data_IF_498522836589
#
_entry.id   IF_498522836589
#
_cell.length_a   1.000
_cell.length_b   1.000
_cell.length_c   1.000
_cell.angle_alpha   90.00
_cell.angle_beta   90.00
_cell.angle_gamma   90.00
#
_symmetry.space_group_name_H-M   'P 1'
#
loop_
_entity.id
_entity.type
_entity.pdbx_description
1 polymer ?
#
# COMPACT_ATOMS: atom_id res chain seq x y z
N UNK A 1 1.73 -16.46 25.94
CA UNK A 1 0.44 -15.59 24.92
C UNK A 1 1.45 -15.24 23.73
N UNK A 2 1.11 -15.50 22.75
CA UNK A 2 1.93 -15.20 21.90
C UNK A 2 1.84 -13.71 21.03
N UNK A 3 3.74 -13.09 20.90
CA UNK A 3 3.36 -11.80 20.70
C UNK A 3 2.80 -10.91 20.03
N UNK A 4 2.21 -10.95 20.13
CA UNK A 4 0.95 -10.17 18.76
C UNK A 4 1.69 -9.26 18.19
N UNK A 5 2.76 -8.49 18.32
CA UNK A 5 3.12 -7.02 18.12
C UNK A 5 3.85 -7.57 16.56
N UNK A 6 3.44 -6.89 15.51
CA UNK A 6 4.19 -6.61 14.21
C UNK A 6 5.10 -5.90 14.04
N UNK A 7 6.31 -5.52 13.24
CA UNK A 7 7.01 -4.44 13.46
C UNK A 7 6.88 -3.86 11.95
N UNK A 8 6.15 -3.00 11.42
CA UNK A 8 6.11 -2.60 9.79
C UNK A 8 6.62 -1.33 10.14
N UNK A 9 7.95 -1.76 8.59
CA UNK A 9 8.58 0.25 7.84
C UNK A 9 7.18 0.75 7.70
N UNK A 10 7.43 1.74 7.39
CA UNK A 10 6.41 2.29 6.27
C UNK A 10 7.82 3.06 5.71
N UNK A 11 7.79 3.41 4.38
CA UNK A 11 8.90 3.90 3.54
C UNK A 11 8.05 5.13 2.74
N UNK A 12 8.09 6.30 2.83
CA UNK A 12 7.65 7.33 2.36
C UNK A 12 8.88 7.74 1.87
N UNK A 13 9.52 7.27 0.50
CA UNK A 13 9.96 7.81 -0.49
C UNK A 13 9.86 8.71 -1.51
N UNK A 14 10.78 9.02 -2.02
CA UNK A 14 11.12 9.95 -3.50
C UNK A 14 10.86 9.05 -3.98
N UNK A 15 10.04 9.35 -5.22
CA UNK A 15 9.58 8.74 -6.54
C UNK A 15 10.18 9.15 -7.71
N UNK A 16 11.34 9.05 -8.89
CA UNK A 16 11.63 9.54 -9.69
C UNK A 16 10.93 9.02 -11.00
N UNK A 17 10.01 10.33 -11.48
CA UNK A 17 9.81 9.05 -12.79
C UNK A 17 10.30 8.87 -13.89
N UNK A 18 9.76 7.68 -14.69
CA UNK A 18 10.91 6.68 -15.42
C UNK A 18 12.03 6.44 -15.24
N UNK A 19 12.36 6.37 -13.73
CA UNK A 19 14.14 5.76 -13.07
C UNK A 19 13.80 4.76 -12.46
N UNK A 20 13.55 3.97 -12.66
CA UNK A 20 13.44 2.64 -12.12
C UNK A 20 14.40 2.12 -11.34
N UNK A 21 15.71 2.36 -11.83
CA UNK A 21 17.20 1.37 -11.41
C UNK A 21 17.33 2.51 -10.53
N UNK A 22 16.92 4.23 -10.21
CA UNK A 22 17.09 4.27 -9.55
C UNK A 22 16.60 4.49 -7.90
N UNK A 23 15.05 4.42 -8.58
CA UNK A 23 14.44 3.97 -7.83
C UNK A 23 14.28 2.80 -6.85
N UNK A 24 14.42 1.93 -7.35
CA UNK A 24 15.14 0.38 -6.68
C UNK A 24 15.92 0.34 -5.69
N UNK A 25 17.27 0.91 -6.42
CA UNK A 25 18.29 0.71 -5.71
C UNK A 25 18.34 2.44 -4.60
N UNK A 26 17.49 3.20 -4.33
CA UNK A 26 17.23 4.11 -3.30
C UNK A 26 15.89 3.30 -2.29
N UNK A 27 14.94 2.96 -2.39
CA UNK A 27 14.20 1.47 -2.02
C UNK A 27 15.02 0.78 -0.95
N UNK A 28 15.98 -0.01 -1.91
CA UNK A 28 17.09 -1.18 -1.28
C UNK A 28 17.33 -0.40 -0.14
N UNK A 29 18.20 0.98 0.13
CA UNK A 29 18.72 1.57 1.03
C UNK A 29 17.93 1.79 2.24
N UNK A 30 16.78 2.50 1.87
CA UNK A 30 15.38 2.54 2.64
C UNK A 30 15.01 1.37 3.30
N UNK A 31 15.08 -0.19 2.88
CA UNK A 31 14.49 -1.04 3.28
C UNK A 31 15.42 -1.08 4.19
N UNK A 32 16.79 -1.58 4.05
CA UNK A 32 17.69 -1.75 4.62
C UNK A 32 17.70 -0.65 6.17
N UNK A 33 17.75 0.70 5.65
CA UNK A 33 17.69 1.48 6.79
C UNK A 33 16.09 0.65 8.10
N UNK A 34 15.17 0.46 7.60
CA UNK A 34 13.71 -0.03 8.01
C UNK A 34 14.30 -1.27 8.92
N UNK A 35 15.02 -2.14 8.14
CA UNK A 35 15.25 -3.52 9.03
C UNK A 35 16.39 -2.90 10.01
N UNK A 36 17.60 -2.25 10.09
CA UNK A 36 17.81 -1.86 11.02
C UNK A 36 16.99 -1.19 12.30
N UNK A 37 16.15 -0.64 12.23
CA UNK A 37 15.14 -0.49 12.76
C UNK A 37 14.11 -1.27 13.29
N UNK A 38 14.87 -2.55 12.90
CA UNK A 38 13.83 -3.86 13.63
C UNK A 38 12.37 -3.98 12.95
N UNK A 39 12.14 -3.32 11.89
CA UNK A 39 10.92 -3.85 10.65
C UNK A 39 10.99 -5.65 10.28
N UNK A 40 9.86 -6.18 10.50
CA UNK A 40 9.52 -7.44 10.14
C UNK A 40 9.34 -7.57 8.13
N UNK A 41 8.08 -6.31 8.41
CA UNK A 41 7.52 -6.12 6.91
C UNK A 41 7.76 -4.70 6.55
N UNK A 42 8.52 -4.69 5.43
CA UNK A 42 8.03 -3.30 4.92
C UNK A 42 7.31 -2.58 3.85
N UNK A 43 6.91 -1.61 3.99
CA UNK A 43 5.98 -1.73 3.06
C UNK A 43 6.25 0.31 2.06
N UNK A 44 6.56 -0.28 0.56
CA UNK A 44 6.56 0.54 0.17
C UNK A 44 5.59 1.33 -1.08
N UNK A 45 5.93 2.55 -1.58
CA UNK A 45 5.02 3.27 -2.14
C UNK A 45 4.38 2.49 -3.52
N UNK A 46 2.92 2.97 -4.30
CA UNK A 46 2.50 2.60 -5.46
C UNK A 46 3.16 3.12 -6.12
N UNK A 47 3.77 2.54 -7.47
CA UNK A 47 3.85 2.44 -8.77
C UNK A 47 5.12 3.32 -8.88
N UNK A 48 6.27 2.46 -7.43
CA UNK A 48 7.44 2.95 -6.81
C UNK A 48 8.94 3.17 -8.25
N UNK A 49 8.24 2.09 -8.88
CA UNK A 49 9.16 1.96 -9.99
C UNK A 49 9.16 2.89 -10.88
N UNK A 50 8.45 3.33 -11.24
CA UNK A 50 8.20 4.50 -12.82
C UNK A 50 7.01 5.80 -12.20
N UNK A 51 6.84 5.86 -11.03
CA UNK A 51 5.97 6.94 -10.65
C UNK A 51 4.38 6.63 -11.45
N UNK A 52 3.96 7.08 -10.76
CA UNK A 52 2.22 6.30 -10.51
C UNK A 52 1.48 7.51 -11.54
N UNK A 53 0.60 6.95 -12.55
CA UNK A 53 -0.02 7.77 -13.96
C UNK A 53 1.09 8.11 -14.75
N UNK A 54 2.24 7.31 -14.84
CA UNK A 54 2.87 7.75 -15.73
C UNK A 54 3.28 7.21 -17.11
N UNK A 55 2.71 8.04 -18.08
CA UNK A 55 2.36 7.72 -19.85
C UNK A 55 3.14 6.85 -20.14
N UNK A 56 4.81 6.76 -19.86
CA UNK A 56 5.69 6.03 -20.62
C UNK A 56 5.67 4.28 -19.94
N UNK A 57 4.62 4.39 -18.86
CA UNK A 57 4.27 2.94 -18.62
C UNK A 57 4.28 2.32 -19.67
N UNK A 58 3.72 2.46 -20.55
CA UNK A 58 3.46 1.98 -21.99
C UNK A 58 4.35 1.17 -22.80
N UNK A 59 5.66 1.69 -22.47
CA UNK A 59 6.70 1.62 -23.13
C UNK A 59 7.67 0.40 -21.83
N UNK A 60 7.59 0.82 -20.93
CA UNK A 60 8.87 0.74 -19.98
C UNK A 60 8.44 -0.13 -18.52
N UNK A 61 7.35 -0.15 -18.80
CA UNK A 61 6.77 -1.31 -18.24
C UNK A 61 7.07 -2.98 -18.30
N UNK A 62 7.60 -3.82 -17.41
CA UNK A 62 7.95 -5.27 -17.31
C UNK A 62 7.32 -5.66 -16.83
N UNK A 63 7.36 -7.36 -16.74
CA UNK A 63 6.29 -8.33 -16.83
C UNK A 63 6.14 -8.65 -15.08
N UNK A 64 5.47 -9.57 -14.72
CA UNK A 64 5.76 -9.97 -13.45
C UNK A 64 5.26 -11.72 -13.73
N UNK A 65 6.44 -12.80 -13.59
CA UNK A 65 8.16 -11.96 -13.03
C UNK A 65 9.11 -11.09 -14.25
N UNK A 66 10.03 -10.56 -13.86
CA UNK A 66 10.81 -9.83 -14.84
C UNK A 66 11.51 -9.05 -13.83
N UNK A 67 12.74 -8.19 -14.44
CA UNK A 67 13.68 -7.88 -14.00
C UNK A 67 13.10 -6.10 -12.54
N UNK A 68 11.69 -5.74 -12.99
CA UNK A 68 11.76 -4.72 -11.38
C UNK A 68 11.30 -5.73 -10.45
N UNK A 69 10.29 -7.00 -10.78
CA UNK A 69 9.52 -8.10 -9.68
C UNK A 69 11.12 -8.74 -8.68
N UNK A 70 11.79 -9.01 -9.77
CA UNK A 70 13.23 -9.94 -9.02
C UNK A 70 14.26 -9.06 -8.13
N UNK A 71 14.24 -7.50 -8.86
CA UNK A 71 14.99 -6.49 -7.36
C UNK A 71 14.16 -6.52 -6.61
N UNK A 72 13.23 -6.58 -6.29
CA UNK A 72 12.17 -6.61 -5.20
C UNK A 72 12.29 -7.80 -4.56
N UNK A 73 12.31 -9.01 -5.24
CA UNK A 73 12.48 -10.58 -4.27
C UNK A 73 13.85 -10.22 -3.88
N UNK A 74 14.74 -10.03 -4.52
CA UNK A 74 16.40 -9.79 -3.98
C UNK A 74 16.63 -8.79 -2.68
N UNK A 75 15.86 -7.52 -2.77
CA UNK A 75 15.79 -6.82 -1.81
C UNK A 75 15.07 -7.27 -0.21
N UNK A 76 14.12 -7.96 -0.63
CA UNK A 76 13.30 -8.41 0.24
C UNK A 76 14.14 -10.06 1.34
N UNK A 77 14.88 -10.80 0.28
CA UNK A 77 15.61 -11.57 0.92
C UNK A 77 17.16 -11.29 1.40
N UNK A 78 17.60 -9.92 0.72
CA UNK A 78 18.76 -10.13 1.41
C UNK A 78 18.72 -8.92 2.97
N UNK A 79 17.77 -8.59 3.20
CA UNK A 79 17.35 -7.79 4.09
C UNK A 79 16.82 -8.48 4.71
N UNK A 80 15.85 -10.07 4.79
CA UNK A 80 15.03 -11.19 5.60
C UNK A 80 13.91 -10.44 6.28
N UNK A 81 13.08 -9.46 5.11
CA UNK A 81 11.93 -8.82 5.93
C UNK A 81 10.60 -9.07 4.45
N UNK A 82 9.71 -9.30 4.96
CA UNK A 82 8.32 -9.58 4.03
C UNK A 82 8.34 -7.65 3.49
N UNK A 83 8.18 -7.97 2.00
CA UNK A 83 7.84 -6.59 1.66
C UNK A 83 6.50 -6.63 0.59
N UNK A 84 5.99 -5.69 1.12
CA UNK A 84 5.01 -5.04 0.20
C UNK A 84 5.21 -3.84 -0.52
N UNK A 85 5.24 -3.91 -2.12
CA UNK A 85 5.88 -2.78 -3.00
C UNK A 85 4.88 -2.88 -4.12
N UNK A 86 5.00 -1.29 -4.19
CA UNK A 86 3.88 -1.07 -5.39
C UNK A 86 5.11 -1.22 -7.25
N UNK A 87 4.19 -1.21 -7.90
CA UNK A 87 5.33 -1.84 -9.40
C UNK A 87 4.10 -1.65 -10.38
N UNK A 88 4.16 -1.31 -11.95
CA UNK A 88 3.89 -1.11 -12.88
C UNK A 88 3.89 -2.03 -13.70
N UNK A 89 3.08 -2.98 -13.92
CA UNK A 89 2.92 -4.71 -14.65
C UNK A 89 2.94 -4.63 -15.87
N UNK A 90 3.29 -5.28 -16.48
CA UNK A 90 2.95 -5.36 -18.40
C UNK A 90 2.69 -6.98 -17.81
N UNK A 91 1.37 -7.07 -18.61
CA UNK A 91 0.66 -8.42 -18.77
C UNK A 91 0.14 -8.67 -20.48
N UNK A 92 0.76 -8.90 -21.49
CA UNK A 92 0.48 -8.78 -22.71
C UNK A 92 0.32 -7.56 -23.36
N UNK A 93 -0.54 -6.87 -24.12
CA UNK A 93 -1.10 -5.46 -24.28
C UNK A 93 -1.41 -4.74 -23.05
N UNK A 94 -1.49 -5.16 -21.71
CA UNK A 94 -2.50 -4.11 -20.66
C UNK A 94 -1.38 -4.26 -19.56
N UNK A 95 -1.27 -2.82 -19.32
CA UNK A 95 -0.68 -2.42 -18.14
C UNK A 95 -1.12 -2.13 -16.92
N UNK A 96 -0.68 -2.86 -15.68
CA UNK A 96 -1.32 -2.84 -14.28
C UNK A 96 -0.69 -1.83 -13.60
N UNK A 97 -1.36 -1.11 -12.74
CA UNK A 97 -0.89 -0.65 -11.21
C UNK A 97 -1.32 -1.91 -10.16
N UNK A 98 0.38 -2.76 -9.78
CA UNK A 98 0.13 -3.61 -9.16
C UNK A 98 1.21 -3.55 -8.33
N UNK A 99 0.59 -4.29 -6.81
CA UNK A 99 1.24 -4.60 -5.88
C UNK A 99 1.46 -5.78 -5.57
N UNK A 100 2.94 -6.20 -5.06
CA UNK A 100 3.51 -7.65 -4.19
C UNK A 100 3.48 -7.62 -3.01
N UNK A 101 3.28 -8.72 -2.49
CA UNK A 101 3.79 -9.28 -1.51
C UNK A 101 4.81 -10.53 -1.85
N UNK A 102 6.14 -10.33 -0.72
CA UNK A 102 7.39 -10.81 -0.91
C UNK A 102 7.68 -11.41 0.59
N UNK A 103 8.28 -12.59 0.34
CA UNK A 103 8.11 -13.13 1.46
C UNK A 103 9.72 -12.67 2.00
N UNK A 104 10.25 -12.77 3.20
CA UNK A 104 11.50 -12.68 3.62
C UNK A 104 12.92 -13.66 3.30
N UNK A 105 11.99 -14.76 2.02
CA UNK A 105 13.07 -15.79 1.26
C UNK A 105 12.92 -15.16 0.11
N UNK A 106 12.44 -13.65 -0.58
CA UNK A 106 12.32 -13.53 -1.98
C UNK A 106 11.52 -14.26 -2.56
N UNK A 107 10.24 -15.11 -2.32
CA UNK A 107 9.00 -15.62 -3.14
C UNK A 107 8.18 -14.32 -2.94
N UNK A 108 7.21 -14.25 -4.01
CA UNK A 108 6.13 -13.64 -4.76
C UNK A 108 5.00 -14.31 -4.12
N UNK A 109 4.48 -14.24 -3.09
CA UNK A 109 3.23 -14.76 -2.25
C UNK A 109 1.95 -14.38 -3.08
N UNK A 110 2.09 -13.23 -3.14
CA UNK A 110 0.44 -12.47 -3.66
C UNK A 110 0.97 -11.56 -4.51
N UNK A 111 -0.03 -11.61 -5.55
CA UNK A 111 -0.09 -10.11 -6.42
C UNK A 111 -1.50 -9.34 -6.39
N UNK A 112 -1.40 -7.84 -6.31
CA UNK A 112 -2.64 -7.29 -5.91
C UNK A 112 -2.77 -6.57 -7.44
N UNK A 113 -3.21 -6.41 -8.62
CA UNK A 113 -3.64 -5.53 -9.69
C UNK A 113 -4.76 -4.11 -8.93
N UNK A 114 -4.85 -2.90 -9.04
CA UNK A 114 -5.47 -2.14 -8.22
C UNK A 114 -6.97 -2.24 -9.46
N UNK A 115 -7.72 -1.94 -8.45
CA UNK A 115 -9.33 -2.31 -9.23
C UNK A 115 -10.16 -1.13 -9.08
N UNK A 116 -9.95 -0.20 -8.13
CA UNK A 116 -10.13 1.51 -8.23
C UNK A 116 -9.58 2.58 -9.26
N UNK A 117 -9.01 2.05 -10.67
CA UNK A 117 -8.18 2.89 -11.39
C UNK A 117 -9.22 4.06 -11.63
N UNK A 118 -8.47 5.53 -11.64
CA UNK A 118 -9.03 6.63 -11.37
C UNK A 118 -9.36 7.01 -13.15
N UNK A 119 -10.46 7.06 -13.24
CA UNK A 119 -10.71 7.59 -14.71
C UNK A 119 -9.98 9.11 -15.24
N UNK A 120 -9.05 9.16 -16.32
CA UNK A 120 -9.03 10.64 -16.39
C UNK A 120 -7.24 10.99 -16.20
N UNK A 121 -6.96 10.18 -15.33
CA UNK A 121 -5.45 10.09 -14.69
C UNK A 121 -4.51 8.82 -14.87
N UNK A 122 -5.19 7.82 -14.76
CA UNK A 122 -4.85 6.44 -14.65
C UNK A 122 -5.27 5.36 -15.95
N UNK A 123 -5.53 6.09 -16.85
CA UNK A 123 -6.31 5.64 -18.13
C UNK A 123 -5.17 4.37 -18.96
N UNK A 124 -3.90 5.04 -18.41
CA UNK A 124 -2.82 3.75 -18.67
C UNK A 124 -2.86 2.32 -18.54
N UNK A 125 -3.61 2.15 -16.66
CA UNK A 125 -3.92 1.08 -16.03
C UNK A 125 -5.19 0.17 -16.65
N UNK A 126 -5.06 -1.05 -17.02
CA UNK A 126 -6.20 -1.77 -16.89
C UNK A 126 -6.71 -2.13 -15.43
N UNK A 127 -8.38 -2.38 -14.99
CA UNK A 127 -8.85 -2.71 -14.27
C UNK A 127 -8.33 -4.45 -13.56
N UNK A 128 -7.40 -4.25 -12.24
CA UNK A 128 -7.58 -5.48 -11.52
C UNK A 128 -8.53 -6.49 -11.60
N UNK A 129 -8.79 -7.86 -11.38
CA UNK A 129 -9.28 -8.13 -11.47
C UNK A 129 -9.63 -9.76 -10.37
N UNK A 130 -9.38 -9.32 -9.12
CA UNK A 130 -9.24 -9.96 -8.09
C UNK A 130 -8.56 -9.36 -6.67
N UNK A 131 -9.65 -9.98 -5.60
CA UNK A 131 -8.99 -10.19 -4.10
C UNK A 131 -8.66 -10.72 -3.19
N UNK A 132 -7.62 -10.62 -2.23
CA UNK A 132 -6.96 -11.95 -1.51
C UNK A 132 -6.24 -11.42 -0.49
N UNK A 133 -6.02 -12.16 0.28
CA UNK A 133 -5.17 -12.29 1.45
C UNK A 133 -4.46 -14.05 1.52
N UNK A 134 -3.31 -13.48 1.96
CA UNK A 134 -2.20 -14.29 1.99
C UNK A 134 -1.87 -14.48 3.72
N UNK A 135 -1.66 -16.01 3.52
CA UNK A 135 -0.95 -16.57 5.12
C UNK A 135 0.42 -16.17 5.16
N UNK A 136 0.96 -15.51 6.18
CA UNK A 136 2.58 -15.43 6.56
C UNK A 136 2.69 -16.17 8.22
N UNK A 137 4.23 -16.19 8.15
CA UNK A 137 4.27 -16.35 9.89
C UNK A 137 3.93 -15.17 11.06
N UNK A 138 3.37 -14.18 10.04
CA UNK A 138 3.52 -12.52 10.45
C UNK A 138 1.71 -12.07 10.78
N UNK A 139 1.38 -13.28 10.21
CA UNK A 139 -0.54 -13.20 10.04
C UNK A 139 -0.57 -13.01 9.03
N UNK A 140 -2.03 -12.96 8.54
CA UNK A 140 -2.82 -12.99 7.20
C UNK A 140 -3.04 -11.56 6.48
N UNK A 141 -2.22 -11.49 5.80
CA UNK A 141 -2.47 -9.92 4.87
C UNK A 141 -3.18 -9.77 3.88
N UNK A 142 -4.01 -9.09 3.69
CA UNK A 142 -4.55 -8.54 2.88
C UNK A 142 -3.87 -7.05 2.55
N UNK A 143 -3.55 -7.21 0.69
CA UNK A 143 -3.56 -5.92 0.12
C UNK A 143 -4.33 -5.62 -0.45
N UNK A 144 -4.08 -3.88 -1.01
CA UNK A 144 -5.11 -3.06 -1.32
C UNK A 144 -4.44 -1.65 -1.98
N UNK A 145 -4.75 -1.23 -3.42
CA UNK A 145 -3.52 -0.08 -3.47
C UNK A 145 -4.53 0.96 -3.49
N UNK A 146 -4.17 2.30 -2.77
CA UNK A 146 -4.64 3.95 -2.81
C UNK A 146 -6.23 3.72 -3.01
N UNK A 147 -6.62 4.01 -4.04
CA UNK A 147 -8.42 4.42 -4.26
C UNK A 147 -9.01 3.14 -4.08
N UNK A 148 -8.28 2.30 -3.99
CA UNK A 148 -9.00 0.53 -3.31
C UNK A 148 -9.51 0.41 -2.16
N UNK A 149 -9.06 2.02 -1.35
CA UNK A 149 -9.31 2.12 0.35
C UNK A 149 -9.75 3.26 0.01
N UNK A 150 -10.74 4.09 -0.81
CA UNK A 150 -11.31 5.05 -0.83
C UNK A 150 -12.78 4.95 0.24
N UNK A 151 -13.66 5.86 0.68
CA UNK A 151 -14.90 5.88 0.60
C UNK A 151 -15.69 4.85 -0.10
N UNK A 152 -15.46 5.63 -1.55
CA UNK A 152 -16.21 4.91 -2.65
C UNK A 152 -15.92 3.27 -2.35
N UNK A 153 -15.02 2.66 -2.44
CA UNK A 153 -14.44 1.44 -2.94
C UNK A 153 -13.98 0.58 -1.38
N UNK A 154 -14.67 0.73 -0.25
CA UNK A 154 -14.46 0.02 0.99
C UNK A 154 -14.94 -1.50 0.87
N UNK A 155 -15.58 -1.47 -0.28
CA UNK A 155 -16.44 -3.07 -0.88
C UNK A 155 -15.07 -4.07 -0.72
N UNK A 156 -14.08 -3.31 -1.21
CA UNK A 156 -12.31 -4.12 -1.51
C UNK A 156 -12.24 -4.39 0.47
N UNK A 157 -11.77 -3.56 0.80
CA UNK A 157 -11.32 -3.38 2.27
C UNK A 157 -12.79 -4.38 3.07
N UNK A 158 -13.76 -4.22 3.35
CA UNK A 158 -14.50 -5.22 3.74
C UNK A 158 -14.49 -6.19 3.34
N UNK A 159 -14.49 -6.78 1.76
CA UNK A 159 -14.06 -8.22 1.79
C UNK A 159 -12.71 -9.05 2.35
N UNK A 160 -11.50 -8.02 2.18
CA UNK A 160 -10.58 -8.77 3.26
C UNK A 160 -10.63 -8.66 4.35
N UNK A 161 -11.03 -8.04 4.91
CA UNK A 161 -11.75 -8.34 6.31
C UNK A 161 -12.61 -9.24 6.41
N UNK A 162 -13.47 -9.43 5.61
CA UNK A 162 -14.08 -10.86 6.05
C UNK A 162 -13.60 -12.47 5.40
N UNK A 163 -12.45 -11.98 4.51
CA UNK A 163 -11.39 -12.99 4.10
C UNK A 163 -10.70 -13.25 5.47
N UNK A 164 -10.77 -12.49 6.46
CA UNK A 164 -9.72 -12.65 7.68
C UNK A 164 -8.45 -12.16 7.83
N UNK A 165 -8.27 -11.36 6.77
CA UNK A 165 -7.05 -10.53 7.22
C UNK A 165 -6.73 -9.96 8.20
N UNK A 166 -5.45 -10.31 9.15
CA UNK A 166 -4.84 -9.52 10.18
C UNK A 166 -4.41 -8.11 10.51
N UNK A 167 -4.31 -7.71 9.00
CA UNK A 167 -4.11 -6.32 8.78
C UNK A 167 -4.20 -6.49 7.02
N UNK A 168 -4.05 -5.19 6.76
CA UNK A 168 -4.33 -4.06 5.47
C UNK A 168 -3.36 -3.51 5.00
N UNK A 169 -2.34 -3.47 3.97
CA UNK A 169 -1.01 -2.64 3.62
C UNK A 169 -1.24 -2.35 2.57
N UNK A 170 -1.33 -1.07 2.09
CA UNK A 170 -1.82 -0.35 1.14
C UNK A 170 -0.47 0.63 0.49
N UNK A 171 -0.17 0.47 -0.95
CA UNK A 171 1.08 1.02 -1.78
C UNK A 171 0.36 2.35 -1.75
N UNK A 172 0.47 3.74 -1.53
CA UNK A 172 -0.45 5.03 -1.84
C UNK A 172 0.36 5.64 -2.89
N UNK A 173 -0.06 6.61 -3.70
CA UNK A 173 0.65 7.92 -4.34
C UNK A 173 0.02 8.97 -4.25
N UNK A 174 -0.35 9.65 -2.82
CA UNK A 174 -1.14 10.63 -3.02
C UNK A 174 -0.30 12.20 -3.05
N UNK A 175 -1.21 12.81 -3.99
CA UNK A 175 -0.84 14.10 -4.71
C UNK A 175 -1.71 15.06 -4.47
N UNK A 176 -1.31 16.26 -4.51
CA UNK A 176 -1.77 17.59 -4.47
C UNK A 176 -1.01 18.86 -5.68
N UNK A 177 -2.17 19.64 -5.91
CA UNK A 177 -1.64 20.64 -6.92
C UNK A 177 -0.89 21.61 -6.32
N UNK A 178 0.35 21.74 -6.78
CA UNK A 178 1.36 22.84 -6.59
C UNK A 178 1.18 23.83 -5.79
N UNK A 179 0.29 24.67 -5.75
CA UNK A 179 -0.45 25.21 -5.28
C UNK A 179 -1.41 25.22 -3.91
N UNK A 180 -1.41 23.97 -4.13
CA UNK A 180 -1.95 23.50 -2.64
C UNK A 180 -1.46 23.76 -1.12
N UNK A 181 -2.42 24.33 -0.33
CA UNK A 181 -2.03 24.87 1.10
C UNK A 181 -2.63 24.09 2.27
N UNK A 182 -1.89 23.38 2.83
CA UNK A 182 -2.55 21.92 3.79
C UNK A 182 -2.57 23.08 5.16
N UNK A 183 -2.22 24.32 5.30
CA UNK A 183 -2.70 25.29 6.70
C UNK A 183 -4.43 25.50 6.85
N UNK A 184 -4.54 25.83 5.29
CA UNK A 184 -6.01 26.47 4.62
C UNK A 184 -6.78 25.68 4.46
N UNK A 185 -6.23 24.61 4.17
CA UNK A 185 -7.08 23.48 3.07
C UNK A 185 -6.82 21.76 3.70
N UNK A 186 -6.74 21.49 5.21
CA UNK A 186 -6.57 20.39 5.44
C UNK A 186 -6.49 19.08 4.58
N UNK A 187 -5.43 18.46 4.75
CA UNK A 187 -5.53 17.07 3.81
C UNK A 187 -5.65 15.70 4.67
N UNK A 188 -6.13 14.88 4.12
CA UNK A 188 -6.37 13.23 4.30
C UNK A 188 -7.66 13.37 5.31
N UNK A 189 -8.60 13.70 5.23
CA UNK A 189 -9.95 13.41 5.57
C UNK A 189 -10.19 11.66 5.17
N UNK A 190 -10.52 11.68 3.34
CA UNK A 190 -10.91 11.04 2.69
C UNK A 190 -9.67 10.13 2.88
N UNK A 191 -8.69 9.70 3.39
CA UNK A 191 -8.10 8.83 4.13
C UNK A 191 -8.10 7.98 5.63
N UNK A 192 -8.23 9.01 6.36
CA UNK A 192 -8.36 8.80 7.63
C UNK A 192 -9.56 8.03 7.43
N UNK A 193 -11.26 8.47 7.28
CA UNK A 193 -12.03 8.00 7.52
C UNK A 193 -12.22 6.49 6.90
N UNK A 194 -11.92 5.75 5.94
CA UNK A 194 -11.97 5.09 5.44
C UNK A 194 -11.12 3.88 6.06
N UNK A 195 -9.87 4.28 6.40
CA UNK A 195 -9.11 3.48 7.35
C UNK A 195 -9.37 3.30 8.82
N UNK A 196 -10.18 4.24 9.38
CA UNK A 196 -10.55 4.11 10.76
C UNK A 196 -10.96 3.25 10.86
N UNK A 197 -12.42 3.54 10.11
CA UNK A 197 -13.44 2.72 10.00
C UNK A 197 -13.11 1.44 9.61
N UNK A 198 -12.62 0.77 8.50
CA UNK A 198 -12.11 -0.85 8.45
C UNK A 198 -11.44 -1.14 9.69
N UNK A 199 -10.47 -0.35 10.25
CA UNK A 199 -9.91 -0.83 11.51
C UNK A 199 -10.51 -0.97 12.53
N UNK A 200 -11.37 0.16 12.56
CA UNK A 200 -12.23 -0.55 13.96
C UNK A 200 -13.74 -1.61 13.79
N UNK A 201 -13.62 -1.92 12.49
CA UNK A 201 -14.67 -2.73 11.99
C UNK A 201 -14.39 -3.98 12.17
N UNK A 202 -13.15 -4.49 11.57
CA UNK A 202 -12.59 -6.06 11.43
C UNK A 202 -11.88 -6.38 12.87
N UNK A 203 -11.48 -5.27 13.72
CA UNK A 203 -10.04 -5.52 14.70
C UNK A 203 -8.91 -5.46 13.82
N UNK A 204 -8.35 -4.90 12.75
CA UNK A 204 -7.52 -4.82 12.28
C UNK A 204 -6.26 -4.06 11.96
N UNK A 205 -5.40 -3.68 11.82
CA UNK A 205 -4.54 -2.21 11.40
C UNK A 205 -4.36 -2.37 10.22
N UNK A 206 -4.46 -0.67 9.89
CA UNK A 206 -4.95 -0.73 8.23
C UNK A 206 -3.68 0.42 8.14
N UNK A 207 -2.68 0.06 7.07
CA UNK A 207 -1.90 1.02 6.88
C UNK A 207 -1.24 1.42 5.46
N UNK A 208 -1.41 2.74 5.08
CA UNK A 208 -0.96 2.99 3.83
C UNK A 208 0.39 3.84 3.49
N UNK A 209 0.73 4.08 2.87
CA UNK A 209 2.32 4.09 2.31
C UNK A 209 2.36 5.48 1.22
N UNK A 210 2.60 6.28 1.48
CA UNK A 210 2.69 7.39 0.06
C UNK A 210 4.14 7.75 -0.43
N UNK A 211 4.58 7.90 -1.28
CA UNK A 211 5.77 8.54 -1.93
C UNK A 211 5.76 9.92 -1.71
N UNK A 212 6.57 10.30 -2.04
CA UNK A 212 6.85 12.20 -2.08
C UNK A 212 7.76 12.52 -3.36
N UNK A 213 7.59 13.58 -3.48
CA UNK A 213 8.61 14.24 -4.99
C UNK A 213 7.59 14.82 -5.74
N UNK A 214 7.83 15.57 -6.67
CA UNK A 214 7.40 16.00 -7.82
C UNK A 214 7.09 15.17 -8.94
N UNK A 215 5.69 15.47 -9.17
CA UNK A 215 4.63 14.14 -10.41
C UNK A 215 5.26 15.42 -11.59
N UNK A 216 6.24 14.74 -12.15
CA UNK A 216 6.83 15.17 -13.53
C UNK A 216 5.86 14.92 -14.98
N UNK A 217 5.14 13.93 -14.83
CA UNK A 217 4.72 13.25 -15.98
C UNK A 217 3.32 12.55 -15.87
N UNK A 218 2.29 12.53 -16.95
CA UNK A 218 1.29 12.49 -16.94
C UNK A 218 -0.21 13.41 -16.81
N UNK A 219 -1.31 13.03 -16.50
CA UNK A 219 -2.52 13.91 -16.33
C UNK A 219 -2.28 15.32 -15.14
N UNK A 220 -1.47 15.04 -13.96
CA UNK A 220 -1.25 15.45 -12.67
C UNK A 220 0.76 16.34 -12.90
N UNK A 221 0.44 16.34 -14.11
CA UNK A 221 2.02 16.49 -13.96
C UNK A 221 2.29 18.35 -14.30
N UNK A 222 3.01 18.58 -13.28
CA UNK A 222 3.44 19.83 -11.94
C UNK A 222 2.64 19.21 -10.69
N UNK A 223 1.80 18.46 -10.55
CA UNK A 223 1.78 18.43 -9.14
C UNK A 223 2.83 17.65 -8.37
N UNK A 224 2.37 17.78 -6.71
CA UNK A 224 3.32 17.08 -5.95
C UNK A 224 3.25 15.76 -4.83
N UNK A 225 3.64 15.05 -5.13
CA UNK A 225 3.27 13.94 -4.34
C UNK A 225 3.82 14.22 -2.79
N UNK A 226 2.91 14.16 -1.77
CA UNK A 226 2.88 15.18 -0.41
C UNK A 226 3.29 13.74 0.71
N UNK A 227 3.29 12.40 0.56
CA UNK A 227 3.68 11.43 1.68
C UNK A 227 2.53 12.07 2.40
N UNK A 228 2.22 11.84 3.66
CA UNK A 228 1.57 12.08 4.97
C UNK A 228 0.66 10.47 4.58
N UNK A 229 1.71 9.56 4.93
CA UNK A 229 1.59 8.02 5.10
C UNK A 229 1.01 8.06 5.87
N UNK A 230 -0.02 7.34 6.42
CA UNK A 230 -1.30 6.81 8.02
C UNK A 230 -1.28 5.56 8.09
N UNK A 231 -1.51 5.46 9.57
CA UNK A 231 -1.59 3.94 9.91
C UNK A 231 -2.60 4.21 11.36
N UNK A 232 -3.79 2.98 11.17
CA UNK A 232 -4.27 3.15 11.86
C UNK A 232 -3.65 1.49 12.70
N UNK A 233 -4.41 1.61 14.17
CA UNK A 233 -4.14 0.34 14.68
C UNK A 233 -5.45 -0.51 14.93
N UNK A 234 -5.77 -1.81 15.83
CA UNK A 234 -6.97 -2.85 15.47
C UNK A 234 -7.95 -2.37 16.10
N UNK A 235 -7.66 -1.46 17.08
CA UNK A 235 -8.42 -1.07 18.03
C UNK A 235 -9.19 1.01 17.21
N UNK A 236 -8.97 0.76 15.91
CA UNK A 236 -9.48 2.00 15.30
C UNK A 236 -8.65 3.72 15.32
N UNK A 237 -7.52 3.09 16.54
CA UNK A 237 -7.06 4.96 16.85
C UNK A 237 -5.56 4.81 15.99
N UNK A 238 -5.87 5.97 15.67
CA UNK A 238 -4.21 6.12 14.22
C UNK A 238 -3.41 6.33 15.39
N UNK A 239 -2.08 5.46 14.89
CA UNK A 239 -1.19 5.01 15.45
C UNK A 239 -0.06 6.55 15.00
N UNK A 240 0.16 6.55 13.94
CA UNK A 240 0.96 8.11 12.58
C UNK A 240 0.38 8.43 11.89
N UNK A 241 0.85 9.37 11.73
CA UNK A 241 0.77 10.35 10.29
C UNK A 241 2.19 10.68 10.27
N UNK A 242 2.96 10.20 8.86
CA UNK A 242 4.10 10.83 8.25
C UNK A 242 3.82 12.33 7.97
N UNK A 243 5.17 12.72 8.25
CA UNK A 243 5.24 14.31 7.29
C UNK A 243 5.06 14.27 6.32
N UNK A 244 4.16 15.69 5.93
CA UNK A 244 3.71 16.02 4.74
C UNK A 244 4.43 17.09 3.76
N UNK A 245 5.07 16.86 2.58
CA UNK A 245 5.10 17.80 1.91
C UNK A 245 6.08 17.01 0.51
N UNK A 246 6.42 17.59 -0.45
CA UNK A 246 7.03 16.68 -1.19
C UNK A 246 8.83 16.24 -0.91
N UNK A 247 8.94 17.01 -0.49
CA UNK A 247 10.50 16.86 0.41
C UNK A 247 10.49 16.21 1.89
N UNK A 248 9.71 15.44 2.08
CA UNK A 248 9.57 14.92 3.61
C UNK A 248 9.05 13.01 3.25
N UNK A 249 10.79 12.78 3.04
CA UNK A 249 11.07 11.31 2.79
C UNK A 249 11.34 10.89 4.16
N UNK A 250 10.94 10.21 4.23
CA UNK A 250 11.21 9.33 5.96
C UNK A 250 11.06 8.18 6.30
N UNK A 251 11.40 6.83 6.70
CA UNK A 251 11.47 5.95 7.18
C UNK A 251 11.09 5.79 8.64
N UNK A 252 9.60 5.18 8.86
CA UNK A 252 9.22 5.08 10.34
C UNK A 252 8.94 3.52 10.27
N UNK A 253 9.35 3.33 11.68
CA UNK A 253 9.29 1.97 11.63
C UNK A 253 7.72 1.48 13.23
N UNK A 254 6.67 1.08 12.98
CA UNK A 254 5.63 1.40 13.97
C UNK A 254 5.39 -0.27 14.58
N UNK A 255 5.06 -0.45 15.61
CA UNK A 255 4.60 -1.53 16.41
C UNK A 255 3.18 -1.38 16.06
N UNK A 256 2.35 -2.23 15.40
CA UNK A 256 0.83 -2.61 15.47
C UNK A 256 0.15 -4.09 15.75
N UNK A 257 -0.68 -4.31 16.72
CA UNK A 257 -1.10 -4.99 17.20
C UNK A 257 -2.61 -5.70 16.79
N UNK A 258 -1.72 -7.16 16.49
CA UNK A 258 -2.89 -8.24 16.08
C UNK A 258 -3.62 -8.35 16.67
N UNK A 259 -4.70 -8.80 16.58
CA UNK A 259 -6.13 -8.75 18.12
C UNK A 259 -7.10 -10.23 17.76
N UNK A 260 -7.79 -10.44 17.75
CA UNK A 260 -8.87 -11.55 17.91
C UNK A 260 -9.60 -10.75 17.22
N UNK A 261 -10.05 -11.50 15.76
CA UNK A 261 -11.24 -10.87 14.87
C UNK A 261 -12.00 -10.49 15.39
N UNK A 262 -12.74 -9.43 15.39
CA UNK A 262 -14.14 -9.10 15.75
C UNK A 262 -15.36 -9.50 14.73
N UNK A 263 -15.32 -9.64 13.23
CA UNK A 263 -15.77 -10.21 12.28
C UNK A 263 -14.96 -11.87 11.70
N UNK A 264 -15.77 -12.62 11.35
CA UNK A 264 -15.70 -13.81 10.87
C UNK A 264 -16.97 -13.92 9.99
N UNK A 265 -17.00 -14.09 8.23
CA UNK A 265 -17.93 -14.11 7.91
C UNK A 265 -19.37 -12.82 8.14
N UNK A 266 -20.16 -13.61 8.03
CA UNK A 266 -21.57 -12.92 8.42
C UNK A 266 -22.12 -13.48 9.55
N UNK A 267 -23.07 -12.28 10.34
CA UNK A 267 -23.89 -12.78 11.02
C UNK A 267 -25.81 -12.91 10.83
N UNK A 268 -26.01 -13.62 9.64
CA UNK A 268 -26.86 -13.18 8.75
C UNK A 268 -27.69 -14.40 9.93
N UNK A 269 -27.22 -15.77 10.23
CA UNK A 269 -27.81 -16.89 10.93
C UNK A 269 -28.62 -16.04 12.19
N UNK A 270 -28.18 -15.47 12.89
CA UNK A 270 -28.22 -15.01 14.34
C UNK A 270 -29.54 -14.01 13.72
N UNK A 271 -29.37 -13.28 12.60
CA UNK A 271 -30.27 -12.16 12.50
C UNK A 271 -31.84 -12.78 12.37
N UNK A 272 -31.59 -14.51 10.91
CA UNK A 272 -33.16 -14.78 10.50
C UNK A 272 -33.36 -15.66 12.04
N UNK A 273 -32.62 -16.11 12.82
CA UNK A 273 -33.05 -17.15 14.16
C UNK A 273 -34.22 -15.90 15.36
N UNK A 274 -33.68 -14.39 15.39
CA UNK A 274 -34.07 -13.44 15.63
C UNK A 274 -35.22 -12.89 15.10
N UNK A 275 -35.57 -13.22 13.87
CA UNK A 275 -37.14 -13.30 12.96
C UNK A 275 -37.88 -14.23 13.43
N UNK A 276 -37.60 -15.31 13.17
CA UNK A 276 -38.47 -15.81 13.80
C UNK A 276 -39.35 -16.37 14.83
#
# INVERSE_FOLDING_TARGET
>A
MANNIVKIGMIQMNVLFSEPDKNIQHASELVKSAKAKGAQICVLPECMDLGWGNPEASSLAEPVPGKVSDAYQKIAAENKVFLVAGLTEREQEKIYNTALLISDGGEILYKHRKINVLTGVEDVYAIGDRVGVTETPLGKIGIDICADNSLNSLSIAITLGRMCADMILSPCAWAVKSDYNIETEPYGEEWHIPYGKISKMFGIPVIGVSNVGQVSKGSWSGWKAIGNSIAYDSDGSLITVLPYGESEECVQVIDVHLTDKKVTGTALSEKIENEV
#
